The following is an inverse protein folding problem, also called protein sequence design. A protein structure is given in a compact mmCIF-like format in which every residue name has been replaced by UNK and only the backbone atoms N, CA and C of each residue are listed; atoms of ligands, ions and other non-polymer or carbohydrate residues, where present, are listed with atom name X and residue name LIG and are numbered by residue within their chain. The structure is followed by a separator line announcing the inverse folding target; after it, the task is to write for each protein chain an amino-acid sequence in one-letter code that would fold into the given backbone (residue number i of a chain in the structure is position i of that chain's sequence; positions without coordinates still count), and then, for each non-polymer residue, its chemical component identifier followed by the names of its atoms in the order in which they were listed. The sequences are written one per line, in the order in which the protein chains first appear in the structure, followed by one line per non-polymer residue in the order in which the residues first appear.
data_IF_039757224055
#
_entry.id   IF_039757224055
#
_cell.length_a   1.000
_cell.length_b   1.000
_cell.length_c   1.000
_cell.angle_alpha   90.00
_cell.angle_beta   90.00
_cell.angle_gamma   90.00
#
_symmetry.space_group_name_H-M   'P 1'
#
loop_
_entity.id
_entity.type
_entity.pdbx_description
1 polymer ?
#
# COMPACT_ATOMS: atom_id res chain seq x y z
N UNK A 1 23.52 -6.26 3.75
CA UNK A 1 23.36 -4.98 3.90
C UNK A 1 21.47 -6.23 4.89
N UNK A 2 21.37 -5.22 6.18
CA UNK A 2 20.53 -5.90 7.48
C UNK A 2 19.11 -5.12 6.53
N UNK A 3 17.83 -6.41 6.47
CA UNK A 3 16.84 -5.25 5.92
C UNK A 3 15.79 -4.33 7.24
N UNK A 4 15.64 -3.33 7.13
CA UNK A 4 14.77 -2.23 8.42
C UNK A 4 13.35 -2.10 7.91
N UNK A 5 12.68 -2.37 8.62
CA UNK A 5 11.19 -1.80 8.58
C UNK A 5 10.83 -0.40 8.86
N UNK A 6 10.37 0.49 8.42
CA UNK A 6 9.83 1.87 8.56
C UNK A 6 8.89 1.79 8.66
N UNK A 7 8.33 2.51 10.16
CA UNK A 7 6.91 2.76 10.59
C UNK A 7 6.97 4.34 11.25
N UNK A 8 5.75 4.81 10.55
CA UNK A 8 5.35 6.34 10.63
C UNK A 8 4.27 5.88 11.75
N UNK A 9 4.14 6.48 12.66
CA UNK A 9 3.74 6.44 13.89
C UNK A 9 3.77 8.30 14.64
N UNK A 10 3.80 8.10 15.96
CA UNK A 10 3.43 9.52 16.67
C UNK A 10 5.14 10.42 16.18
N UNK A 11 6.21 9.50 16.00
CA UNK A 11 7.50 9.61 15.86
C UNK A 11 7.87 8.52 14.61
N UNK A 12 9.35 8.86 13.30
CA UNK A 12 9.61 8.16 12.88
C UNK A 12 10.14 6.71 13.36
N UNK A 13 10.66 5.40 13.57
CA UNK A 13 10.87 4.51 13.80
C UNK A 13 11.77 3.09 12.49
N UNK A 14 12.93 3.15 13.12
CA UNK A 14 13.62 2.03 12.08
C UNK A 14 13.41 0.67 13.10
N UNK A 15 13.02 -0.43 12.33
CA UNK A 15 12.86 -1.44 13.24
C UNK A 15 13.88 -2.30 12.74
N UNK A 16 14.11 -3.46 13.55
CA UNK A 16 14.81 -4.84 12.58
C UNK A 16 14.45 -5.70 12.94
N UNK A 17 13.98 -6.51 11.38
CA UNK A 17 12.39 -7.00 11.11
C UNK A 17 12.69 -8.39 12.20
N UNK A 18 14.11 -8.33 12.28
CA UNK A 18 14.29 -10.54 12.92
C UNK A 18 14.07 -10.09 14.17
N UNK A 19 14.48 -8.91 14.89
CA UNK A 19 14.52 -8.93 16.67
C UNK A 19 13.16 -7.84 17.24
N UNK A 20 12.47 -7.38 16.30
CA UNK A 20 11.96 -6.15 17.03
C UNK A 20 12.76 -5.20 17.11
N UNK A 21 13.56 -5.32 17.50
CA UNK A 21 14.46 -3.59 18.28
C UNK A 21 14.49 -2.84 17.17
N UNK A 22 14.13 -1.16 17.90
CA UNK A 22 13.54 -0.50 17.14
C UNK A 22 14.46 0.89 17.66
N UNK A 23 14.77 1.63 16.87
CA UNK A 23 15.26 3.15 17.16
C UNK A 23 14.54 4.24 16.59
N UNK A 24 14.25 5.37 17.48
CA UNK A 24 13.61 6.71 16.74
C UNK A 24 15.05 6.96 15.27
N UNK A 25 14.16 7.44 14.43
CA UNK A 25 14.75 7.89 13.32
C UNK A 25 14.40 9.40 13.49
N UNK A 26 13.35 10.31 13.63
CA UNK A 26 13.15 11.35 13.70
C UNK A 26 12.16 11.76 14.73
N UNK A 27 12.08 13.00 15.16
CA UNK A 27 11.20 12.91 16.77
C UNK A 27 10.57 13.99 16.24
N UNK A 28 10.29 14.12 15.31
CA UNK A 28 8.96 15.20 14.66
C UNK A 28 7.75 14.79 15.44
N UNK A 29 6.54 15.39 15.20
CA UNK A 29 5.23 14.97 15.09
C UNK A 29 4.90 14.74 14.56
N UNK A 30 4.80 12.87 13.75
CA UNK A 30 3.88 12.31 12.67
C UNK A 30 2.63 11.81 13.18
N UNK A 31 1.93 12.64 14.15
CA UNK A 31 0.47 12.10 14.55
C UNK A 31 -1.04 12.20 14.06
N UNK A 32 -0.36 13.20 13.26
CA UNK A 32 -1.40 13.31 11.98
C UNK A 32 -1.62 12.96 10.83
N UNK A 33 -0.65 11.73 10.63
CA UNK A 33 -0.23 11.00 9.68
C UNK A 33 -1.23 9.92 9.30
N UNK A 34 -2.08 10.18 7.71
CA UNK A 34 -3.15 9.39 7.20
C UNK A 34 -2.00 8.21 6.37
N UNK A 35 -1.63 8.69 5.64
CA UNK A 35 -1.02 7.39 4.86
C UNK A 35 1.05 8.16 4.70
N UNK A 36 1.69 6.66 4.63
CA UNK A 36 3.04 7.07 4.33
C UNK A 36 3.13 6.51 2.56
N UNK A 37 4.04 6.37 1.72
CA UNK A 37 4.74 5.44 0.57
C UNK A 37 6.47 6.07 0.86
N UNK A 38 6.77 4.70 0.75
CA UNK A 38 8.38 4.76 0.49
C UNK A 38 8.65 4.60 -0.91
N UNK A 39 10.01 5.64 -1.49
CA UNK A 39 10.29 5.40 -2.49
C UNK A 39 11.90 4.61 -2.80
N UNK A 40 11.79 3.30 -2.97
CA UNK A 40 13.03 2.56 -1.99
C UNK A 40 14.45 3.24 -3.43
N UNK A 41 14.24 3.53 -4.24
CA UNK A 41 15.72 4.38 -5.45
C UNK A 41 15.85 5.23 -4.82
N UNK A 42 14.62 6.37 -4.20
CA UNK A 42 15.80 7.59 -3.72
C UNK A 42 15.98 7.13 -2.18
N UNK A 43 15.63 6.29 -1.23
CA UNK A 43 15.08 6.65 -0.22
C UNK A 43 14.34 7.95 0.42
N UNK A 44 13.45 7.84 -0.32
CA UNK A 44 12.36 8.96 0.34
C UNK A 44 10.98 8.39 0.75
N UNK A 45 10.48 8.82 2.00
CA UNK A 45 9.21 8.16 2.18
C UNK A 45 8.16 9.69 1.89
N UNK A 46 6.90 9.25 1.75
CA UNK A 46 6.12 10.62 1.06
C UNK A 46 4.72 10.25 1.66
N UNK A 47 4.33 11.63 2.83
CA UNK A 47 3.27 10.87 3.85
C UNK A 47 2.36 12.23 3.71
N UNK A 48 1.11 12.05 3.58
CA UNK A 48 -0.22 12.69 3.86
C UNK A 48 -0.89 12.95 5.54
N UNK A 49 -1.06 13.85 6.04
CA UNK A 49 -1.50 14.31 7.30
C UNK A 49 -2.63 14.70 6.82
N UNK A 50 -3.43 14.88 8.17
CA UNK A 50 -4.64 15.46 8.77
C UNK A 50 -4.96 16.78 8.57
N UNK A 51 -3.66 17.81 8.75
CA UNK A 51 -3.96 18.97 8.52
C UNK A 51 -3.70 19.04 7.04
N UNK A 52 -4.09 18.66 5.56
CA UNK A 52 -4.21 19.03 4.36
C UNK A 52 -2.93 18.57 3.99
N UNK A 53 -1.61 18.35 4.23
CA UNK A 53 -0.43 18.41 3.71
C UNK A 53 0.23 17.17 3.49
N UNK A 54 0.52 16.82 2.21
CA UNK A 54 2.22 16.09 1.36
C UNK A 54 2.99 16.94 1.88
N UNK A 55 3.91 15.73 2.36
CA UNK A 55 5.58 15.75 2.88
C UNK A 55 6.43 15.06 2.63
N UNK A 56 7.90 15.31 1.85
CA UNK A 56 9.11 14.59 1.33
C UNK A 56 9.34 14.81 2.87
N UNK A 57 10.45 13.52 3.19
CA UNK A 57 11.58 12.93 3.89
C UNK A 57 12.13 12.27 3.55
N UNK A 58 13.87 12.80 3.63
CA UNK A 58 14.89 12.10 2.99
C UNK A 58 15.97 11.71 4.09
N UNK A 59 15.70 9.68 4.14
CA UNK A 59 16.58 9.18 4.81
C UNK A 59 17.19 8.87 4.34
N UNK A 60 18.45 9.80 3.44
CA UNK A 60 19.85 10.06 3.59
C UNK A 60 20.34 10.67 4.52
N UNK A 61 19.58 11.82 4.58
CA UNK A 61 20.11 13.11 5.21
C UNK A 61 19.03 13.70 6.50
N UNK A 62 17.79 13.13 6.83
CA UNK A 62 16.60 13.31 7.47
C UNK A 62 16.19 14.67 7.38
N UNK A 63 16.09 15.05 6.40
CA UNK A 63 15.60 16.66 5.37
C UNK A 63 14.62 15.79 5.46
N UNK A 64 13.29 17.03 6.12
CA UNK A 64 11.95 17.31 5.89
C UNK A 64 11.53 18.44 5.11
N UNK A 65 10.88 18.13 4.40
CA UNK A 65 10.03 19.44 3.71
C UNK A 65 8.82 19.23 3.56
N UNK A 66 8.06 20.36 3.81
CA UNK A 66 6.83 20.50 2.85
C UNK A 66 6.46 20.72 1.53
N UNK A 67 6.28 19.52 0.64
CA UNK A 67 5.89 19.61 -0.82
C UNK A 67 4.33 19.70 -1.31
N UNK A 68 3.33 20.25 -0.48
CA UNK A 68 1.54 20.61 -1.05
C UNK A 68 1.41 21.25 -1.55
N UNK A 69 0.94 20.97 -2.51
CA UNK A 69 0.53 21.70 -4.02
C UNK A 69 -1.24 21.99 -3.59
N UNK A 70 -1.94 20.81 -3.10
CA UNK A 70 -3.40 20.78 -2.92
C UNK A 70 -3.35 20.38 -1.59
N UNK A 71 -4.66 20.21 -1.16
CA UNK A 71 -5.47 19.53 -0.07
C UNK A 71 -5.96 18.28 0.16
N UNK A 72 -4.65 17.72 1.17
CA UNK A 72 -4.46 16.11 1.18
C UNK A 72 -5.69 15.86 2.38
N UNK A 73 -6.61 16.33 3.05
CA UNK A 73 -7.35 15.41 3.84
C UNK A 73 -7.72 14.39 3.47
N UNK A 74 -8.36 14.31 2.11
CA UNK A 74 -9.08 13.62 2.04
C UNK A 74 -8.26 12.18 1.57
N UNK A 75 -6.99 12.41 1.40
CA UNK A 75 -6.30 10.82 1.46
C UNK A 75 -6.87 10.13 2.01
N UNK A 76 -6.98 8.54 1.48
CA UNK A 76 -7.08 7.39 2.70
C UNK A 76 -5.33 6.47 2.18
N UNK A 77 -5.05 6.75 1.14
CA UNK A 77 -3.89 5.70 1.10
C UNK A 77 -2.89 6.47 -0.07
N UNK A 78 -1.51 6.46 -0.09
CA UNK A 78 -0.63 6.83 -1.05
C UNK A 78 0.12 5.26 -1.40
N UNK A 79 0.35 5.63 -2.41
CA UNK A 79 1.34 4.11 -3.83
C UNK A 79 1.99 4.67 -4.00
N UNK A 80 3.90 4.19 -4.28
CA UNK A 80 4.60 4.47 -5.07
C UNK A 80 4.75 3.14 -6.32
N UNK A 81 4.72 3.35 -7.27
CA UNK A 81 4.76 2.86 -8.55
C UNK A 81 5.56 2.97 -9.15
N UNK A 82 6.31 1.93 -9.66
CA UNK A 82 7.19 2.23 -10.96
C UNK A 82 6.82 2.63 -12.65
N UNK A 83 7.53 3.47 -12.90
CA UNK A 83 7.30 4.29 -14.02
C UNK A 83 7.68 3.52 -14.76
N UNK A 84 8.24 2.26 -15.17
CA UNK A 84 8.71 1.31 -16.19
C UNK A 84 9.08 -0.11 -15.45
N UNK A 85 9.60 -0.96 -15.64
CA UNK A 85 10.20 -2.38 -15.74
C UNK A 85 11.55 -2.51 -15.17
N UNK A 86 11.88 -1.49 -15.07
CA UNK A 86 13.69 -1.40 -14.44
C UNK A 86 13.57 -1.05 -12.45
N UNK A 87 11.89 -0.75 -12.60
CA UNK A 87 11.74 -0.26 -11.02
C UNK A 87 12.98 1.56 -10.98
N UNK A 88 13.87 1.68 -11.66
CA UNK A 88 14.62 2.99 -11.27
C UNK A 88 14.05 3.96 -10.79
N UNK A 89 12.61 4.31 -11.67
CA UNK A 89 11.81 5.97 -11.07
C UNK A 89 10.90 5.67 -11.04
N UNK A 90 10.34 5.96 -10.09
CA UNK A 90 8.70 5.57 -9.08
C UNK A 90 7.84 7.28 -9.56
N UNK A 91 6.23 6.65 -10.00
CA UNK A 91 5.27 8.03 -9.58
C UNK A 91 4.79 7.69 -8.32
N UNK A 92 4.05 8.61 -7.74
CA UNK A 92 3.26 8.81 -6.63
C UNK A 92 1.61 9.01 -6.61
N UNK A 93 1.10 8.17 -6.19
CA UNK A 93 -0.50 7.85 -6.32
C UNK A 93 -1.29 7.88 -5.22
N UNK A 94 -2.28 8.87 -5.23
CA UNK A 94 -3.07 9.33 -3.88
C UNK A 94 -4.36 8.66 -4.17
N UNK A 95 -5.13 7.59 -3.09
CA UNK A 95 -6.48 7.47 -3.22
C UNK A 95 -6.95 8.70 -2.41
N UNK A 96 -7.82 9.75 -2.60
CA UNK A 96 -8.61 10.69 -2.33
C UNK A 96 -9.75 10.44 -2.66
N UNK A 97 -10.84 11.45 -2.55
CA UNK A 97 -12.08 11.44 -3.40
C UNK A 97 -11.99 11.20 -4.85
N UNK A 98 -10.78 11.29 -5.14
CA UNK A 98 -10.11 10.97 -6.68
C UNK A 98 -8.89 10.16 -6.74
N UNK A 99 -8.48 9.53 -7.94
CA UNK A 99 -7.32 8.96 -7.72
C UNK A 99 -6.70 10.03 -8.73
N UNK A 100 -5.78 10.75 -7.23
CA UNK A 100 -4.47 11.70 -7.96
C UNK A 100 -2.98 11.03 -8.18
N UNK A 101 -2.38 11.37 -9.74
CA UNK A 101 -0.90 11.25 -9.82
C UNK A 101 -0.18 12.64 -9.41
N UNK A 102 0.26 12.29 -8.43
CA UNK A 102 1.76 13.24 -7.91
C UNK A 102 2.65 13.15 -9.44
N UNK A 103 2.71 14.14 -10.05
CA UNK A 103 3.22 14.12 -11.21
C UNK A 103 4.53 15.60 -11.38
N UNK A 104 4.68 16.07 -10.40
CA UNK A 104 5.79 16.60 -9.74
C UNK A 104 6.44 16.40 -8.19
N UNK A 105 7.16 15.78 -7.80
CA UNK A 105 7.66 15.26 -6.52
C UNK A 105 8.22 16.47 -5.66
N UNK A 106 8.86 17.71 -6.28
CA UNK A 106 9.09 18.42 -5.59
C UNK A 106 8.66 19.97 -5.52
N UNK A 107 6.75 19.46 -6.07
CA UNK A 107 6.09 20.70 -5.86
C UNK A 107 4.83 20.47 -5.54
N UNK A 108 4.60 18.95 -5.48
CA UNK A 108 3.96 18.14 -4.72
C UNK A 108 2.05 18.23 -5.79
N UNK A 109 2.38 19.11 -6.94
CA UNK A 109 1.77 19.31 -8.06
C UNK A 109 1.01 17.68 -8.45
N UNK A 110 -0.35 17.72 -8.88
CA UNK A 110 -1.37 16.68 -8.93
C UNK A 110 -2.23 17.01 -10.20
N UNK A 111 -2.26 15.92 -10.73
CA UNK A 111 -3.69 15.77 -11.85
C UNK A 111 -4.83 14.48 -11.18
N UNK A 112 -6.02 14.75 -12.01
CA UNK A 112 -6.65 13.43 -11.93
C UNK A 112 -6.75 12.38 -12.95
N UNK A 113 -6.14 11.17 -12.75
CA UNK A 113 -5.18 10.19 -13.22
C UNK A 113 -5.96 9.50 -14.01
N UNK A 114 -7.39 8.87 -13.46
CA UNK A 114 -8.40 8.47 -14.58
C UNK A 114 -9.56 9.31 -14.83
N UNK A 115 -10.14 10.22 -13.57
CA UNK A 115 -11.03 10.89 -14.30
C UNK A 115 -12.10 9.90 -13.40
N UNK A 116 -13.41 9.99 -12.84
CA UNK A 116 -14.52 9.73 -11.78
C UNK A 116 -14.86 8.79 -11.23
N UNK A 117 -15.47 7.79 -10.84
CA UNK A 117 -14.76 6.53 -9.52
C UNK A 117 -14.94 6.95 -8.40
N UNK A 118 -15.42 8.40 -8.00
CA UNK A 118 -15.20 9.57 -6.44
C UNK A 118 -15.95 8.62 -5.24
N UNK A 119 -16.94 7.56 -5.93
CA UNK A 119 -17.54 7.26 -5.08
C UNK A 119 -16.73 5.70 -4.22
N UNK A 120 -15.71 5.49 -5.43
CA UNK A 120 -15.34 4.22 -5.26
C UNK A 120 -13.63 4.70 -4.50
N UNK A 121 -12.95 5.24 -4.91
CA UNK A 121 -11.72 5.96 -4.48
C UNK A 121 -11.63 6.67 -3.36
N UNK A 122 -12.62 7.23 -3.03
CA UNK A 122 -13.10 7.84 -1.57
C UNK A 122 -13.44 7.00 -0.46
N UNK A 123 -13.49 5.48 -0.94
CA UNK A 123 -13.58 3.98 -0.13
C UNK A 123 -12.21 2.82 0.41
N UNK A 124 -11.17 3.68 -0.62
CA UNK A 124 -9.75 2.80 -0.40
C UNK A 124 -9.41 2.96 0.40
N UNK A 125 -9.36 1.74 1.49
CA UNK A 125 -8.90 1.53 3.01
C UNK A 125 -7.09 1.27 2.78
N UNK A 126 -6.83 0.22 1.34
CA UNK A 126 -5.28 -0.37 1.54
C UNK A 126 -4.81 -0.06 0.22
N UNK A 127 -4.25 0.09 -0.28
CA UNK A 127 -3.75 0.06 -2.05
C UNK A 127 -2.08 -0.44 -1.65
N UNK A 128 -1.68 -1.17 -2.82
CA UNK A 128 -0.07 -1.88 -3.58
C UNK A 128 -0.11 -1.52 -5.13
N UNK A 129 1.41 -1.73 -4.99
CA UNK A 129 1.62 -1.42 -6.09
C UNK A 129 2.55 -2.87 -6.78
N UNK A 130 2.33 -3.45 -7.80
CA UNK A 130 2.90 -4.74 -7.91
C UNK A 130 2.94 -4.51 -9.73
N UNK A 131 4.17 -4.04 -10.07
CA UNK A 131 5.10 -3.29 -11.26
C UNK A 131 4.32 -2.27 -11.02
N UNK A 132 3.96 -1.95 -12.98
CA UNK A 132 3.57 -0.61 -13.00
C UNK A 132 1.80 -0.58 -12.65
N UNK A 133 1.03 -1.57 -11.56
CA UNK A 133 -0.61 -1.64 -11.55
C UNK A 133 -0.30 -1.60 -10.19
N UNK A 134 -1.74 -0.59 -9.62
CA UNK A 134 -2.12 -0.70 -8.25
C UNK A 134 -3.34 -1.53 -7.81
N UNK A 135 -2.68 -2.32 -7.17
CA UNK A 135 -4.22 -2.87 -6.37
C UNK A 135 -4.59 -2.29 -4.86
N UNK A 136 -6.14 -2.02 -4.89
CA UNK A 136 -6.80 -1.47 -4.30
C UNK A 136 -7.92 -1.99 -3.72
N UNK A 137 -8.14 -2.24 -2.36
CA UNK A 137 -9.27 -2.38 -1.67
C UNK A 137 -10.28 -1.48 -0.88
N UNK A 138 -11.22 -1.64 -1.34
CA UNK A 138 -12.47 -0.48 -0.56
C UNK A 138 -13.22 -0.96 1.08
N UNK A 139 -13.53 -0.26 1.04
CA UNK A 139 -14.44 -0.55 2.41
C UNK A 139 -15.69 -0.91 1.98
N UNK A 140 -16.63 -1.33 1.20
CA UNK A 140 -16.92 -2.13 0.06
C UNK A 140 -16.74 -3.37 0.56
N UNK A 141 -15.15 -3.56 0.47
CA UNK A 141 -14.27 -5.03 0.63
C UNK A 141 -14.81 -4.90 -0.85
N UNK A 142 -14.12 -4.57 -2.31
CA UNK A 142 -14.37 -4.68 -3.36
C UNK A 142 -12.37 -4.27 -3.58
N UNK A 143 -11.88 -5.12 -4.22
CA UNK A 143 -10.90 -5.43 -4.96
C UNK A 143 -10.41 -4.39 -6.43
N UNK A 144 -9.51 -3.75 -6.67
CA UNK A 144 -9.67 -3.01 -7.98
C UNK A 144 -8.51 -3.29 -8.42
N UNK A 145 -8.19 -3.09 -9.45
CA UNK A 145 -6.84 -3.79 -10.15
C UNK A 145 -7.02 -2.00 -11.25
N UNK A 146 -5.83 -0.94 -11.31
CA UNK A 146 -5.81 -0.04 -12.22
C UNK A 146 -4.27 -0.27 -12.53
N UNK A 147 -4.30 -0.08 -13.70
CA UNK A 147 -3.06 -0.20 -14.92
C UNK A 147 -2.51 1.07 -15.14
N UNK A 148 -1.56 1.89 -14.68
CA UNK A 148 -1.11 3.10 -14.92
C UNK A 148 -0.53 3.46 -15.98
N UNK A 149 -0.47 2.66 -17.21
CA UNK A 149 0.09 2.65 -18.72
C UNK A 149 -1.28 2.74 -19.52
N UNK A 150 -1.99 1.78 -19.30
CA UNK A 150 -3.03 2.15 -19.86
C UNK A 150 -4.47 3.15 -19.49
N UNK A 151 -4.42 3.25 -18.14
CA UNK A 151 -5.24 4.51 -17.68
C UNK A 151 -6.52 3.53 -17.30
N UNK A 152 -6.80 2.50 -17.11
CA UNK A 152 -7.55 1.61 -16.66
C UNK A 152 -8.29 1.39 -15.90
N UNK A 153 -9.04 0.78 -14.87
CA UNK A 153 -9.49 0.55 -14.03
C UNK A 153 -10.94 -0.42 -13.47
N UNK A 154 -10.26 -1.66 -13.12
CA UNK A 154 -11.14 -2.46 -13.02
C UNK A 154 -11.47 -3.61 -11.71
N UNK A 155 -12.73 -3.66 -11.53
CA UNK A 155 -12.65 -4.39 -10.45
C UNK A 155 -12.91 -5.84 -10.73
N UNK A 156 -12.00 -6.51 -9.73
CA UNK A 156 -11.20 -8.07 -9.73
C UNK A 156 -12.51 -8.57 -8.48
N UNK A 157 -12.78 -8.12 -7.66
CA UNK A 157 -13.77 -9.04 -6.63
C UNK A 157 -13.40 -8.20 -5.60
N UNK A 158 -13.65 -8.70 -4.09
CA UNK A 158 -13.50 -8.38 -2.80
C UNK A 158 -12.63 -9.31 -1.91
N UNK A 159 -12.20 -8.06 -1.19
CA UNK A 159 -11.41 -8.49 -0.22
C UNK A 159 -10.13 -7.53 0.25
N UNK A 160 -9.26 -8.25 0.89
CA UNK A 160 -7.52 -7.49 1.58
C UNK A 160 -6.47 -8.15 0.79
N UNK A 161 -5.35 -7.28 0.78
CA UNK A 161 -4.15 -7.83 0.44
C UNK A 161 -2.66 -7.91 0.73
N UNK A 162 -2.04 -8.92 0.53
CA UNK A 162 -0.54 -9.58 0.14
C UNK A 162 -0.09 -9.54 -0.60
N UNK A 163 1.45 -9.07 -0.84
CA UNK A 163 2.21 -9.56 -1.45
C UNK A 163 3.76 -9.86 -0.89
N UNK A 164 3.74 -11.33 -1.77
CA UNK A 164 5.03 -12.18 -0.97
C UNK A 164 5.58 -13.08 -2.16
N UNK A 165 6.77 -13.46 -1.91
CA UNK A 165 7.27 -14.18 -3.40
C UNK A 165 6.61 -13.84 -5.21
N UNK A 166 6.75 -12.64 -5.31
CA UNK A 166 5.94 -12.32 -6.65
C UNK A 166 4.53 -13.32 -6.83
N UNK A 167 3.93 -13.04 -5.62
CA UNK A 167 2.52 -13.58 -5.34
C UNK A 167 1.65 -12.66 -5.09
N UNK A 168 0.55 -12.00 -5.37
CA UNK A 168 -0.34 -11.15 -4.75
C UNK A 168 -1.62 -11.63 -4.53
N UNK A 169 -1.48 -12.07 -3.14
CA UNK A 169 -2.59 -12.46 -2.12
C UNK A 169 -3.39 -11.70 -1.77
N UNK A 170 -5.21 -12.12 -2.14
CA UNK A 170 -6.08 -11.31 -2.03
C UNK A 170 -7.01 -12.29 -1.07
N UNK A 171 -7.27 -11.76 0.29
CA UNK A 171 -8.05 -12.53 1.36
C UNK A 171 -9.54 -11.81 1.28
N UNK A 172 -10.34 -12.77 0.86
CA UNK A 172 -11.56 -12.35 0.50
C UNK A 172 -12.72 -13.54 1.18
N UNK A 173 -13.93 -14.09 0.69
CA UNK A 173 -14.48 -14.81 0.71
C UNK A 173 -13.54 -16.07 1.24
N UNK A 174 -12.34 -16.20 0.52
CA UNK A 174 -11.32 -17.23 0.67
C UNK A 174 -9.75 -16.42 0.50
N UNK A 175 -9.29 -17.31 0.47
CA UNK A 175 -7.98 -16.75 0.20
C UNK A 175 -7.25 -16.83 -1.47
N UNK A 176 -7.23 -16.12 -1.80
CA UNK A 176 -6.89 -16.27 -3.40
C UNK A 176 -5.41 -15.77 -3.87
N UNK A 177 -4.80 -16.75 -5.30
CA UNK A 177 -3.51 -15.97 -5.27
C UNK A 177 -3.86 -15.39 -6.83
N UNK A 178 -3.68 -14.11 -7.03
CA UNK A 178 -3.50 -12.96 -7.92
C UNK A 178 -2.63 -13.24 -9.08
N UNK A 179 -3.31 -13.23 -10.07
CA UNK A 179 -2.53 -13.13 -11.53
C UNK A 179 -2.23 -11.78 -11.64
N UNK A 180 -1.10 -11.36 -11.31
CA UNK A 180 -0.86 -9.70 -11.48
C UNK A 180 -0.64 -9.15 -12.78
N UNK A 181 -0.97 -9.95 -13.89
CA UNK A 181 -0.75 -10.02 -15.23
C UNK A 181 -2.00 -9.35 -16.01
N UNK A 182 -2.68 -10.05 -15.67
CA UNK A 182 -4.87 -10.08 -16.02
C UNK A 182 -5.48 -10.18 -15.13
N UNK A 183 -5.41 -9.91 -13.77
CA UNK A 183 -6.25 -9.99 -12.18
C UNK A 183 -7.22 -11.63 -12.31
N UNK A 184 -6.67 -12.29 -13.29
CA UNK A 184 -7.22 -13.82 -12.46
C UNK A 184 -6.85 -14.30 -11.52
N UNK A 185 -7.85 -15.33 -11.21
CA UNK A 185 -7.31 -15.36 -9.92
C UNK A 185 -7.50 -17.21 -9.41
N UNK A 186 -6.77 -17.90 -8.51
CA UNK A 186 -6.78 -18.89 -8.46
C UNK A 186 -7.37 -19.53 -6.02
N UNK A 187 -7.51 -20.49 -5.87
CA UNK A 187 -7.25 -20.49 -5.03
C UNK A 187 -5.72 -20.43 -3.92
N UNK A 188 -5.78 -20.03 -3.02
CA UNK A 188 -4.10 -20.40 -2.52
C UNK A 188 -3.82 -21.54 -2.25
N UNK A 189 -5.02 -22.19 -1.19
CA UNK A 189 -4.94 -23.63 -0.61
C UNK A 189 -5.82 -24.65 -1.40
N UNK A 190 -5.34 -25.61 -0.82
CA UNK A 190 -5.95 -26.47 -1.68
C UNK A 190 -7.46 -27.46 -1.22
N UNK A 191 -8.34 -27.09 -1.52
CA UNK A 191 -9.82 -27.62 -1.60
C UNK A 191 -10.25 -28.05 -0.59
N UNK A 192 -9.64 -29.21 0.07
CA UNK A 192 -9.71 -29.89 1.57
C UNK A 192 -9.36 -29.31 3.11
N UNK A 193 -8.02 -28.37 2.35
CA UNK A 193 -7.63 -27.67 3.80
C UNK A 193 -8.44 -27.29 5.00
N UNK A 194 -8.00 -26.97 6.18
CA UNK A 194 -8.96 -26.17 6.74
C UNK A 194 -9.05 -24.90 6.52
N UNK A 195 -7.40 -24.19 6.50
CA UNK A 195 -7.67 -23.07 6.06
C UNK A 195 -8.22 -22.59 4.50
N UNK A 196 -9.01 -23.30 3.45
CA UNK A 196 -10.06 -23.50 2.70
C UNK A 196 -10.84 -23.09 3.41
N UNK A 197 -11.19 -23.77 3.69
CA UNK A 197 -12.78 -23.58 4.68
C UNK A 197 -12.92 -22.44 5.72
N UNK A 198 -11.65 -21.61 5.85
CA UNK A 198 -11.73 -20.63 6.71
C UNK A 198 -12.50 -19.28 5.81
N UNK A 199 -13.06 -18.45 6.50
CA UNK A 199 -13.69 -17.38 6.26
C UNK A 199 -12.27 -15.98 6.07
N UNK A 200 -11.98 -15.16 5.31
CA UNK A 200 -10.68 -14.50 4.89
C UNK A 200 -11.55 -12.98 5.16
N UNK A 201 -13.12 -13.01 4.94
CA UNK A 201 -13.73 -11.22 4.90
C UNK A 201 -13.26 -10.43 6.19
N UNK A 202 -13.55 -11.23 7.42
CA UNK A 202 -12.73 -10.53 8.29
C UNK A 202 -11.13 -10.26 8.29
N UNK A 203 -10.26 -9.91 7.84
CA UNK A 203 -9.29 -9.87 7.85
C UNK A 203 -9.03 -8.10 8.19
N UNK A 204 -8.48 -7.57 9.12
CA UNK A 204 -8.29 -6.23 9.70
C UNK A 204 -7.23 -5.92 9.02
N UNK A 205 -5.86 -6.47 8.78
CA UNK A 205 -4.19 -6.34 8.97
C UNK A 205 -3.84 -7.10 8.37
N UNK A 206 -2.87 -7.11 7.28
CA UNK A 206 -2.20 -7.94 6.67
C UNK A 206 -0.71 -7.46 6.64
N UNK A 207 0.65 -8.25 6.96
CA UNK A 207 1.89 -7.44 6.50
C UNK A 207 2.52 -9.15 5.99
N UNK A 208 3.57 -8.85 5.60
CA UNK A 208 4.66 -10.23 5.02
C UNK A 208 5.95 -9.33 5.87
N UNK A 209 6.30 -10.74 6.37
CA UNK A 209 7.91 -10.73 6.55
C UNK A 209 8.85 -11.74 6.27
N UNK A 210 9.27 -11.40 5.13
CA UNK A 210 10.27 -12.45 4.37
C UNK A 210 9.33 -13.45 3.23
N UNK A 211 8.79 -14.44 3.65
CA UNK A 211 7.93 -15.49 3.25
C UNK A 211 6.85 -15.58 4.05
N UNK A 212 6.55 -15.46 5.26
CA UNK A 212 5.28 -15.45 6.19
C UNK A 212 4.53 -14.52 5.61
N UNK A 213 3.23 -14.62 5.28
CA UNK A 213 2.09 -13.75 5.62
C UNK A 213 1.41 -13.46 7.00
N UNK A 214 1.44 -12.63 7.69
CA UNK A 214 0.95 -11.96 8.98
C UNK A 214 -0.19 -11.62 8.73
N UNK A 215 -1.23 -12.59 9.67
CA UNK A 215 -2.78 -11.88 8.98
C UNK A 215 -3.34 -11.76 10.63
N UNK A 216 -3.94 -10.24 10.67
CA UNK A 216 -4.84 -10.23 11.40
C UNK A 216 -6.59 -10.41 11.56
N UNK A 217 -6.81 -11.35 11.66
CA UNK A 217 -8.53 -12.20 10.98
C UNK A 217 -9.36 -12.47 12.51
N UNK A 218 -10.31 -11.54 12.26
CA UNK A 218 -11.22 -11.39 13.82
C UNK A 218 -10.03 -10.68 14.82
N UNK A 219 -10.09 -11.45 16.06
CA UNK A 219 -9.34 -11.43 17.13
C UNK A 219 -8.03 -12.15 17.00
N UNK A 220 -7.79 -12.79 15.80
CA UNK A 220 -6.51 -13.97 16.04
C UNK A 220 -5.09 -13.53 14.88
N UNK A 221 -4.02 -13.44 15.33
CA UNK A 221 -2.53 -13.38 14.51
C UNK A 221 -2.56 -14.39 14.34
N UNK A 222 -2.38 -14.68 12.66
CA UNK A 222 -2.37 -15.75 12.01
C UNK A 222 -0.97 -15.71 11.29
N UNK A 223 0.24 -16.81 11.11
CA UNK A 223 1.38 -16.66 10.65
C UNK A 223 0.55 -17.54 9.45
N UNK A 224 0.65 -17.51 7.84
CA UNK A 224 0.83 -17.91 7.03
C UNK A 224 1.62 -18.21 6.66
N UNK A 225 2.58 -19.33 5.75
CA UNK A 225 3.59 -19.77 5.40
C UNK A 225 3.18 -20.03 3.50
N UNK A 226 4.34 -19.07 3.09
CA UNK A 226 3.69 -19.00 1.71
C UNK A 226 4.39 -19.59 0.50
N UNK A 227 5.37 -20.48 1.32
CA UNK A 227 6.15 -21.32 0.27
C UNK A 227 5.71 -22.72 0.38
#
# INVERSE_FOLDING_TARGET
MTQQLFAVARHIYLIDPETGAFKEYNAEDWSSTISGALIPSTHKIYVTTTFNNLWEISLANNNVRKISWDSWSSCNTLVAVPDDSSECSFKLFAFCHKLWLIDDPNTGHCTDFLGGYTDIWARVNAAAAVGQKIFATTSANNLWCVDTITKEAKQLGSGALAYTGGKLLAFCYGLWEINTNNGDYTPFFDKDSEEAKRSWLGVKAVTVIDTCVYVVAGDQLLALDTI
#
